data_IF_505481117743
#
_entry.id   IF_505481117743
#
_cell.length_a   1.000
_cell.length_b   1.000
_cell.length_c   1.000
_cell.angle_alpha   90.00
_cell.angle_beta   90.00
_cell.angle_gamma   90.00
#
_symmetry.space_group_name_H-M   'P 1'
#
loop_
_entity.id
_entity.type
_entity.pdbx_description
1 polymer ?
#
# COMPACT_ATOMS: atom_id res chain seq x y z
N UNK A 1 -12.71 10.98 -3.86
CA UNK A 1 -11.74 12.17 -3.94
C UNK A 1 -12.31 13.79 -4.15
N UNK A 2 -11.94 14.72 -3.70
CA UNK A 2 -12.83 15.97 -4.09
C UNK A 2 -11.96 16.74 -5.25
N UNK A 3 -12.29 17.45 -5.63
CA UNK A 3 -11.60 17.63 -6.64
C UNK A 3 -10.77 19.65 -6.28
N UNK A 4 -9.28 20.15 -6.64
CA UNK A 4 -9.03 21.05 -6.38
C UNK A 4 -9.84 22.33 -6.70
N UNK A 5 -10.59 22.33 -7.72
CA UNK A 5 -11.63 23.57 -7.46
C UNK A 5 -12.33 23.70 -6.46
N UNK A 6 -11.86 24.09 -5.30
CA UNK A 6 -12.65 24.67 -3.92
C UNK A 6 -13.62 25.75 -4.29
N UNK A 7 -14.85 25.77 -4.98
CA UNK A 7 -15.29 26.93 -4.86
C UNK A 7 -15.05 28.01 -3.33
N UNK A 8 -14.92 28.68 -3.58
CA UNK A 8 -14.82 29.14 -1.69
C UNK A 8 -15.89 29.90 -0.95
N UNK A 9 -17.36 28.97 -1.55
CA UNK A 9 -18.43 29.09 -0.73
C UNK A 9 -18.03 27.95 0.48
N UNK A 10 -19.12 28.85 1.70
CA UNK A 10 -19.32 28.20 2.73
C UNK A 10 -19.76 26.57 2.67
N UNK A 11 -20.17 26.13 1.61
CA UNK A 11 -21.02 25.27 1.19
C UNK A 11 -19.67 23.85 1.03
N UNK A 12 -18.50 23.92 0.51
CA UNK A 12 -17.51 23.11 0.69
C UNK A 12 -17.28 22.92 -0.92
N UNK A 13 -16.47 21.85 -1.40
CA UNK A 13 -15.98 21.25 -2.50
C UNK A 13 -17.58 20.74 -3.66
N UNK A 14 -17.28 21.37 -4.30
CA UNK A 14 -18.69 21.05 -5.57
C UNK A 14 -18.51 19.95 -6.04
N UNK A 15 -17.20 19.60 -6.76
CA UNK A 15 -17.14 18.74 -8.03
C UNK A 15 -16.53 17.69 -6.92
N UNK A 16 -17.27 16.09 -6.72
CA UNK A 16 -16.39 15.18 -5.89
C UNK A 16 -16.61 13.84 -7.24
N UNK A 17 -15.46 13.54 -6.95
CA UNK A 17 -15.29 11.81 -7.58
C UNK A 17 -15.64 10.84 -6.70
N UNK A 18 -16.08 9.67 -6.79
CA UNK A 18 -16.27 8.26 -6.05
C UNK A 18 -16.03 7.07 -7.02
N UNK A 19 -15.14 6.49 -6.76
CA UNK A 19 -15.05 4.82 -6.85
C UNK A 19 -15.73 4.05 -6.34
N UNK A 20 -16.40 3.13 -6.90
CA UNK A 20 -16.80 2.10 -6.50
C UNK A 20 -16.80 1.12 -6.74
N UNK A 21 -16.18 0.00 -5.68
CA UNK A 21 -15.72 -1.75 -6.34
C UNK A 21 -17.31 -2.38 -7.33
N UNK A 22 -17.49 -1.83 -8.03
CA UNK A 22 -18.12 -2.36 -9.12
C UNK A 22 -17.07 -2.85 -10.54
N UNK A 23 -17.54 -4.16 -11.04
CA UNK A 23 -17.27 -4.53 -12.24
C UNK A 23 -18.12 -5.17 -13.38
N UNK A 24 -17.85 -4.58 -14.56
CA UNK A 24 -18.86 -4.96 -15.30
C UNK A 24 -20.08 -3.79 -15.45
N UNK A 25 -19.84 -3.07 -14.91
CA UNK A 25 -20.82 -1.70 -14.93
C UNK A 25 -20.23 -0.46 -14.75
N UNK A 26 -20.50 1.12 -14.62
CA UNK A 26 -19.84 2.32 -14.04
C UNK A 26 -19.37 1.66 -12.90
N UNK A 27 -18.35 2.25 -12.09
CA UNK A 27 -17.55 2.07 -11.48
C UNK A 27 -17.17 3.15 -10.85
N UNK A 28 -17.09 4.20 -11.70
CA UNK A 28 -16.57 6.07 -11.62
C UNK A 28 -17.69 6.89 -11.26
N UNK A 29 -17.69 7.81 -10.08
CA UNK A 29 -19.35 8.68 -10.32
C UNK A 29 -18.99 9.88 -9.92
N UNK A 30 -19.33 11.00 -10.22
CA UNK A 30 -19.16 12.49 -9.90
C UNK A 30 -20.01 13.20 -9.65
N UNK A 31 -20.28 13.72 -8.77
CA UNK A 31 -20.92 15.02 -8.04
C UNK A 31 -20.31 16.16 -8.71
N UNK A 32 -21.20 17.39 -9.19
CA UNK A 32 -21.05 19.02 -9.56
C UNK A 32 -21.95 19.26 -8.46
N UNK A 33 -22.60 19.15 -7.61
CA UNK A 33 -23.73 19.64 -6.15
C UNK A 33 -23.37 19.49 -5.22
N UNK A 34 -21.67 18.95 -4.33
CA UNK A 34 -21.81 18.85 -3.08
C UNK A 34 -22.13 17.69 -2.95
N UNK A 35 -22.74 16.66 -3.35
CA UNK A 35 -22.52 15.16 -3.27
C UNK A 35 -24.35 15.20 -2.89
N UNK A 36 -25.10 16.12 -3.94
CA UNK A 36 -26.47 15.81 -3.56
C UNK A 36 -26.56 14.88 -4.57
N UNK A 37 -26.38 14.48 -5.92
CA UNK A 37 -26.75 13.75 -6.78
C UNK A 37 -25.22 13.48 -7.43
N UNK A 38 -25.37 12.35 -7.97
CA UNK A 38 -24.48 11.97 -8.61
C UNK A 38 -24.59 10.57 -10.49
N UNK A 39 -23.48 11.25 -11.14
CA UNK A 39 -23.80 10.77 -12.51
C UNK A 39 -22.21 9.62 -12.85
N UNK A 40 -22.51 8.67 -14.08
CA UNK A 40 -21.34 8.13 -14.37
C UNK A 40 -20.28 8.71 -14.72
N UNK A 41 -19.17 9.02 -14.69
CA UNK A 41 -17.81 9.33 -15.71
C UNK A 41 -17.71 8.44 -16.82
N UNK A 42 -18.29 9.27 -18.29
CA UNK A 42 -18.14 8.44 -18.82
C UNK A 42 -17.05 7.83 -19.70
N UNK A 43 -16.71 6.96 -20.63
CA UNK A 43 -15.96 6.33 -21.78
C UNK A 43 -15.06 5.44 -20.44
N UNK A 44 -15.00 5.59 -18.94
CA UNK A 44 -14.68 4.85 -18.17
C UNK A 44 -14.37 3.41 -18.48
N UNK A 45 -13.21 2.58 -17.93
CA UNK A 45 -12.90 1.48 -17.59
C UNK A 45 -14.03 0.73 -16.73
N UNK A 46 -14.52 -0.28 -17.44
CA UNK A 46 -15.86 -0.92 -16.70
C UNK A 46 -15.32 -2.54 -16.35
N UNK A 47 -14.43 -2.89 -17.24
CA UNK A 47 -14.17 -4.52 -17.04
C UNK A 47 -13.00 -5.13 -15.56
N UNK A 48 -12.79 -3.82 -15.09
CA UNK A 48 -12.03 -4.46 -13.76
C UNK A 48 -13.11 -3.19 -12.35
N UNK A 49 -12.65 -3.73 -11.58
CA UNK A 49 -12.81 -2.64 -10.16
C UNK A 49 -11.95 -1.48 -9.86
N UNK A 50 -12.21 -0.36 -9.39
CA UNK A 50 -10.95 0.14 -8.81
C UNK A 50 -11.02 -0.42 -7.61
N UNK A 51 -9.45 -0.07 -7.41
CA UNK A 51 -8.76 -0.27 -6.02
C UNK A 51 -8.75 0.77 -5.02
N UNK A 52 -7.83 2.07 -5.85
CA UNK A 52 -7.69 3.27 -5.27
C UNK A 52 -7.86 4.21 -6.55
N UNK A 53 -8.04 5.27 -5.92
CA UNK A 53 -8.56 6.52 -6.64
C UNK A 53 -7.54 7.88 -5.98
N UNK A 54 -6.91 8.46 -7.14
CA UNK A 54 -5.88 9.60 -6.45
C UNK A 54 -5.82 10.83 -7.73
N UNK A 55 -5.84 12.28 -7.10
CA UNK A 55 -6.29 13.38 -7.80
C UNK A 55 -5.00 14.63 -8.04
N UNK A 56 -4.90 15.08 -8.83
CA UNK A 56 -3.64 15.92 -9.04
C UNK A 56 -4.23 17.15 -9.01
N UNK A 57 -3.68 18.97 -8.53
CA UNK A 57 -3.88 19.93 -8.68
C UNK A 57 -4.68 20.31 -9.95
N UNK A 58 -3.89 19.90 -11.23
CA UNK A 58 -4.21 20.01 -12.64
C UNK A 58 -5.41 18.72 -13.02
N UNK A 59 -6.50 18.60 -12.31
CA UNK A 59 -7.33 17.66 -12.41
C UNK A 59 -7.20 16.42 -13.55
N UNK A 60 -6.27 16.17 -12.89
CA UNK A 60 -6.05 14.30 -13.65
C UNK A 60 -6.22 13.53 -12.46
N UNK A 61 -6.78 12.80 -12.45
CA UNK A 61 -7.10 11.49 -12.28
C UNK A 61 -6.44 10.37 -12.20
N UNK A 62 -5.81 9.76 -11.29
CA UNK A 62 -5.06 8.08 -11.62
C UNK A 62 -6.30 7.39 -10.51
N UNK A 63 -6.53 6.29 -11.17
CA UNK A 63 -6.86 5.03 -10.94
C UNK A 63 -6.44 3.57 -10.84
N UNK A 64 -6.20 2.77 -10.31
CA UNK A 64 -5.88 1.69 -10.19
C UNK A 64 -6.81 0.82 -10.40
N UNK A 65 -6.94 -0.83 -10.78
CA UNK A 65 -8.05 -1.53 -10.63
C UNK A 65 -7.40 -2.87 -10.59
N UNK A 66 -8.41 -3.52 -10.67
CA UNK A 66 -8.02 -5.37 -9.97
C UNK A 66 -9.43 -6.16 -10.19
N UNK A 67 -9.22 -7.50 -10.91
CA UNK A 67 -10.35 -7.82 -10.96
C UNK A 67 -11.42 -8.64 -10.31
N UNK A 68 -10.20 -8.42 -8.60
CA UNK A 68 -10.80 -8.65 -7.45
C UNK A 68 -11.07 -7.64 -6.27
N UNK A 69 -11.47 -7.63 -4.95
CA UNK A 69 -11.25 -6.35 -4.38
C UNK A 69 -10.05 -6.45 -3.92
N UNK A 70 -9.57 -7.30 -3.79
CA UNK A 70 -8.30 -8.03 -2.55
C UNK A 70 -8.47 -8.44 -1.56
N UNK A 71 -7.96 -8.71 -0.81
CA UNK A 71 -6.55 -9.21 -0.67
C UNK A 71 -5.94 -10.18 -1.21
N UNK A 72 -6.56 -11.35 -1.66
CA UNK A 72 -6.36 -12.65 -2.10
C UNK A 72 -6.75 -12.92 -3.89
N UNK A 73 -6.63 -13.20 -4.19
CA UNK A 73 -6.99 -14.05 -5.88
C UNK A 73 -7.25 -13.03 -6.92
N UNK A 74 -6.32 -11.53 -7.04
CA UNK A 74 -6.62 -10.73 -7.89
C UNK A 74 -5.49 -11.50 -9.11
N UNK A 75 -6.36 -11.42 -10.66
CA UNK A 75 -5.67 -12.06 -11.55
C UNK A 75 -5.76 -11.28 -12.49
N UNK A 76 -5.65 -9.99 -12.47
CA UNK A 76 -6.10 -8.78 -13.70
C UNK A 76 -6.44 -7.85 -13.14
N UNK A 77 -6.00 -6.60 -14.36
CA UNK A 77 -5.73 -5.13 -13.81
C UNK A 77 -5.13 -4.24 -14.49
N UNK A 78 -5.05 -3.14 -13.93
CA UNK A 78 -4.74 -2.07 -14.52
C UNK A 78 -4.29 -0.41 -14.20
N UNK A 79 -4.01 0.40 -14.58
CA UNK A 79 -3.41 1.61 -14.09
C UNK A 79 -4.19 2.79 -15.39
N UNK A 80 -5.35 3.25 -15.02
CA UNK A 80 -5.87 4.31 -16.27
C UNK A 80 -5.32 6.02 -15.79
N UNK A 81 -5.77 7.05 -16.23
CA UNK A 81 -5.31 8.12 -15.84
C UNK A 81 -6.48 9.09 -17.07
N UNK A 82 -7.43 9.87 -16.18
CA UNK A 82 -8.51 10.42 -16.20
C UNK A 82 -8.15 11.96 -16.61
N UNK A 83 -8.06 12.64 -17.86
CA UNK A 83 -7.50 14.22 -17.97
C UNK A 83 -9.11 14.61 -17.66
N UNK A 84 -9.65 15.38 -16.87
CA UNK A 84 -10.91 15.76 -16.66
C UNK A 84 -11.18 16.91 -17.39
N UNK A 85 -10.27 18.29 -17.51
CA UNK A 85 -10.58 18.90 -18.74
C UNK A 85 -10.56 18.52 -19.96
N UNK A 86 -10.14 17.13 -20.29
CA UNK A 86 -10.30 16.53 -21.56
C UNK A 86 -11.38 15.79 -22.07
N UNK A 87 -12.00 14.79 -20.92
CA UNK A 87 -13.01 14.04 -20.76
C UNK A 87 -12.05 12.75 -21.45
N UNK A 88 -10.77 12.29 -20.92
CA UNK A 88 -10.35 11.59 -21.45
C UNK A 88 -9.00 10.88 -20.90
N UNK A 89 -9.89 9.44 -21.30
CA UNK A 89 -8.81 8.49 -20.86
C UNK A 89 -7.72 7.51 -21.06
N UNK A 90 -6.68 7.49 -20.72
CA UNK A 90 -5.78 6.72 -21.22
C UNK A 90 -4.78 5.45 -20.03
N UNK A 91 -4.61 4.34 -20.60
CA UNK A 91 -3.99 3.49 -20.16
C UNK A 91 -2.71 3.33 -19.72
N UNK A 92 -2.55 3.54 -18.55
CA UNK A 92 -0.86 3.86 -18.20
C UNK A 92 -0.50 2.93 -17.05
N UNK A 93 -0.79 1.55 -17.43
CA UNK A 93 0.07 0.69 -16.57
C UNK A 93 1.06 0.41 -17.19
N UNK A 94 1.82 0.09 -15.60
CA UNK A 94 3.20 0.21 -15.90
C UNK A 94 3.69 -1.24 -16.47
N UNK A 95 3.46 -2.36 -16.67
CA UNK A 95 3.54 -3.42 -17.25
C UNK A 95 2.69 -3.75 -18.11
N UNK A 96 2.87 -4.06 -19.43
CA UNK A 96 2.01 -3.99 -21.10
C UNK A 96 1.78 -5.43 -21.15
N UNK A 97 0.53 -6.00 -20.61
CA UNK A 97 0.03 -7.57 -20.92
C UNK A 97 -0.30 -7.45 -22.61
N UNK A 98 0.27 -8.55 -23.32
CA UNK A 98 0.23 -8.47 -24.78
C UNK A 98 -1.42 -9.17 -24.72
N UNK A 99 -2.14 -8.66 -25.80
CA UNK A 99 -3.61 -9.22 -25.73
C UNK A 99 -3.96 -10.67 -25.56
N UNK A 100 -3.12 -11.52 -25.85
CA UNK A 100 -3.61 -13.06 -25.77
C UNK A 100 -2.62 -13.68 -24.40
N UNK A 101 -2.22 -12.74 -23.42
CA UNK A 101 -1.73 -12.89 -22.03
C UNK A 101 -2.49 -12.92 -20.89
N UNK A 102 -2.15 -13.54 -20.17
CA UNK A 102 -2.85 -13.35 -18.87
C UNK A 102 -2.00 -12.60 -17.79
N UNK A 103 -2.34 -11.30 -17.35
CA UNK A 103 -1.71 -10.45 -16.37
C UNK A 103 -1.45 -11.45 -14.96
N UNK A 104 -1.98 -12.29 -14.50
CA UNK A 104 -2.25 -12.69 -13.45
C UNK A 104 -1.76 -11.73 -11.86
N UNK A 105 -2.07 -10.45 -12.00
CA UNK A 105 -1.77 -9.98 -11.30
C UNK A 105 -2.87 -8.43 -11.30
N UNK A 106 -3.00 -7.56 -10.36
CA UNK A 106 -3.84 -6.58 -10.47
C UNK A 106 -2.86 -5.71 -9.98
N UNK A 107 -3.56 -3.77 -9.77
CA UNK A 107 -2.68 -2.90 -9.37
C UNK A 107 -4.06 -2.58 -7.95
N UNK A 108 -2.99 -2.42 -6.93
CA UNK A 108 -4.02 -2.15 -5.66
C UNK A 108 -4.12 -0.76 -4.99
N UNK A 109 -3.32 0.36 -5.24
CA UNK A 109 -2.75 1.78 -4.66
C UNK A 109 -2.15 2.68 -5.77
N UNK A 110 -2.29 3.64 -5.76
CA UNK A 110 -2.07 4.94 -6.59
C UNK A 110 -1.89 6.07 -5.69
N UNK A 111 -0.94 6.43 -5.86
CA UNK A 111 -0.70 8.13 -5.66
C UNK A 111 -0.14 9.38 -6.33
N UNK A 112 -0.55 9.95 -6.88
CA UNK A 112 0.01 11.27 -7.86
C UNK A 112 0.17 12.08 -6.89
N UNK A 113 1.50 12.71 -7.14
CA UNK A 113 2.13 14.28 -6.70
C UNK A 113 0.83 15.48 -6.95
N UNK A 114 0.27 15.90 -6.29
CA UNK A 114 -0.39 16.71 -6.68
C UNK A 114 -0.03 18.02 -7.38
N UNK A 115 1.26 18.39 -6.70
CA UNK A 115 1.84 19.59 -7.41
C UNK A 115 2.30 19.08 -8.86
N UNK A 116 2.71 18.14 -9.31
CA UNK A 116 3.09 17.84 -10.48
C UNK A 116 2.53 16.41 -10.76
N UNK A 117 1.71 16.29 -11.93
CA UNK A 117 0.82 14.73 -11.91
C UNK A 117 1.66 14.31 -12.97
N UNK A 118 2.87 14.70 -13.27
CA UNK A 118 3.71 13.11 -13.42
C UNK A 118 4.78 12.66 -13.31
N UNK A 119 4.58 12.97 -11.57
CA UNK A 119 5.29 12.17 -10.56
C UNK A 119 4.25 11.22 -10.57
N UNK A 120 4.14 9.86 -10.24
CA UNK A 120 3.18 9.08 -9.46
C UNK A 120 3.94 7.66 -8.75
N UNK A 121 3.05 6.96 -8.08
CA UNK A 121 3.54 5.77 -7.78
C UNK A 121 2.54 5.27 -7.32
N UNK A 122 2.06 3.78 -8.09
CA UNK A 122 1.38 2.59 -8.41
C UNK A 122 2.13 1.01 -7.49
N UNK A 123 1.26 0.76 -7.06
CA UNK A 123 1.52 -0.56 -6.32
C UNK A 123 0.71 -2.13 -6.89
N UNK A 124 1.03 -3.49 -7.37
CA UNK A 124 0.77 -4.42 -7.32
C UNK A 124 0.02 -5.29 -6.07
N UNK A 125 -0.58 -6.68 -6.89
CA UNK A 125 -1.12 -7.35 -5.73
C UNK A 125 -1.48 -8.58 -6.90
N UNK A 126 0.18 -9.63 -6.11
CA UNK A 126 -0.32 -11.15 -6.71
C UNK A 126 0.84 -11.18 -7.81
N UNK A 127 2.05 -9.78 -7.97
CA UNK A 127 2.87 -10.14 -9.10
C UNK A 127 3.90 -10.96 -8.81
N UNK A 128 4.15 -11.39 -7.47
CA UNK A 128 5.06 -12.19 -6.97
C UNK A 128 4.99 -14.04 -7.88
N UNK A 129 6.49 -13.93 -8.00
CA UNK A 129 7.03 -14.96 -9.69
C UNK A 129 6.69 -15.11 -10.78
N UNK A 130 5.51 -13.59 -11.53
CA UNK A 130 4.81 -13.41 -12.87
C UNK A 130 6.14 -12.40 -13.17
N UNK A 131 6.04 -12.02 -14.67
CA UNK A 131 6.68 -11.19 -14.86
C UNK A 131 7.97 -10.54 -15.16
N UNK A 132 8.64 -12.01 -14.41
CA UNK A 132 10.22 -11.24 -14.10
C UNK A 132 10.58 -10.54 -12.62
N UNK A 133 9.56 -10.44 -12.17
CA UNK A 133 9.62 -10.05 -10.16
C UNK A 133 9.16 -10.93 -9.28
N UNK A 134 9.96 -11.07 -8.39
CA UNK A 134 10.03 -11.82 -7.62
C UNK A 134 8.61 -12.06 -6.07
N UNK A 135 8.31 -10.47 -6.21
CA UNK A 135 7.31 -9.96 -5.34
C UNK A 135 6.51 -8.85 -5.82
N UNK A 136 5.75 -8.52 -5.39
CA UNK A 136 5.10 -7.81 -5.67
C UNK A 136 5.76 -6.14 -5.46
N UNK A 137 5.56 -5.10 -6.37
CA UNK A 137 6.08 -4.01 -6.72
C UNK A 137 5.64 -2.83 -6.51
N UNK A 138 6.50 -1.69 -6.03
CA UNK A 138 5.67 -0.37 -6.70
C UNK A 138 6.73 -0.02 -7.75
N UNK A 139 5.66 0.84 -8.38
CA UNK A 139 6.25 1.39 -9.77
C UNK A 139 6.25 3.11 -9.79
N UNK A 140 7.08 3.66 -9.99
CA UNK A 140 7.22 5.13 -9.98
C UNK A 140 7.85 5.79 -11.38
N UNK A 141 6.59 6.96 -11.57
CA UNK A 141 6.74 7.31 -13.21
C UNK A 141 7.07 8.91 -12.90
N UNK A 142 7.96 9.64 -13.51
CA UNK A 142 8.26 11.03 -13.71
C UNK A 142 7.89 11.60 -14.77
N UNK A 143 7.22 11.11 -15.97
CA UNK A 143 6.42 11.52 -17.25
C UNK A 143 5.10 11.67 -17.47
N UNK A 144 4.43 10.95 -16.21
CA UNK A 144 2.77 11.55 -16.45
C UNK A 144 2.56 9.62 -16.62
N UNK A 145 3.22 8.84 -16.79
CA UNK A 145 2.80 7.43 -17.01
C UNK A 145 3.41 6.69 -18.15
N UNK A 146 4.09 7.81 -19.12
CA UNK A 146 4.59 7.11 -20.57
C UNK A 146 5.51 5.96 -19.72
N UNK A 147 6.50 6.02 -19.28
CA UNK A 147 7.78 5.45 -18.85
C UNK A 147 7.71 5.07 -16.98
N UNK A 148 7.66 4.12 -16.44
CA UNK A 148 7.67 3.52 -15.07
C UNK A 148 8.95 2.47 -14.82
N UNK A 149 9.41 2.99 -13.42
CA UNK A 149 10.41 2.66 -12.88
C UNK A 149 10.04 1.58 -11.59
N UNK A 150 10.80 0.45 -11.95
CA UNK A 150 10.23 -0.55 -10.29
C UNK A 150 11.05 -0.16 -9.73
N UNK A 151 10.85 -0.01 -8.60
CA UNK A 151 11.84 0.55 -6.99
C UNK A 151 11.95 -0.45 -6.58
N UNK A 152 11.45 -1.62 -6.05
CA UNK A 152 12.31 -2.73 -5.39
C UNK A 152 12.99 -3.70 -5.99
N UNK A 153 12.57 -3.69 -7.67
CA UNK A 153 13.31 -4.34 -8.98
C UNK A 153 14.71 -3.50 -8.64
N UNK A 154 14.71 -2.40 -8.81
CA UNK A 154 15.87 -1.61 -8.73
C UNK A 154 16.85 -1.38 -7.82
N UNK A 155 15.98 -1.33 -6.43
CA UNK A 155 16.83 -2.13 -5.00
C UNK A 155 16.23 -1.03 -3.87
N UNK A 156 16.45 -1.23 -3.04
CA UNK A 156 15.42 -0.86 -1.42
C UNK A 156 16.45 -1.79 -0.48
N UNK A 157 16.19 -0.70 0.49
CA UNK A 157 16.45 -1.67 1.95
C UNK A 157 15.66 -0.74 2.92
N UNK A 158 15.24 -1.82 3.68
CA UNK A 158 14.87 -1.50 5.00
C UNK A 158 15.76 -1.30 5.70
N UNK A 159 14.92 -0.22 6.80
CA UNK A 159 15.01 0.09 8.38
C UNK A 159 14.49 0.09 9.20
N UNK A 160 14.38 -0.99 10.27
CA UNK A 160 14.08 -2.22 11.00
C UNK A 160 14.63 -1.25 12.17
N UNK A 161 15.22 -0.36 12.57
CA UNK A 161 15.77 0.06 13.69
C UNK A 161 14.95 1.01 15.28
N UNK A 162 13.54 1.20 14.38
CA UNK A 162 12.56 1.64 15.20
C UNK A 162 11.45 0.38 16.00
N UNK A 163 11.29 -0.36 14.87
CA UNK A 163 10.77 -1.82 15.98
C UNK A 163 11.53 -3.34 14.84
N UNK A 164 12.54 -3.68 15.60
CA UNK A 164 13.12 -4.62 15.40
C UNK A 164 12.72 -5.82 14.65
N UNK A 165 11.21 -5.86 15.39
CA UNK A 165 10.23 -7.26 15.20
C UNK A 165 10.08 -7.50 13.92
N UNK A 166 9.95 -6.44 13.43
CA UNK A 166 9.46 -6.42 11.66
C UNK A 166 10.42 -6.58 10.78
N UNK A 167 11.68 -6.70 11.26
CA UNK A 167 12.75 -7.80 10.18
C UNK A 167 11.70 -8.90 9.35
N UNK A 168 11.22 -9.75 10.31
CA UNK A 168 10.60 -11.17 10.00
C UNK A 168 9.12 -11.06 8.60
N UNK A 169 8.76 -9.63 8.62
CA UNK A 169 7.64 -9.08 7.70
C UNK A 169 7.81 -9.09 6.32
N UNK A 170 7.26 -9.81 5.49
CA UNK A 170 7.26 -9.61 4.02
C UNK A 170 6.74 -8.86 3.87
N UNK A 171 7.42 -8.33 2.77
CA UNK A 171 6.87 -7.00 1.49
C UNK A 171 5.38 -7.76 0.77
N UNK A 172 4.44 -7.55 1.29
CA UNK A 172 3.11 -7.73 0.68
C UNK A 172 1.64 -7.07 1.07
N UNK A 173 0.85 -7.06 0.30
CA UNK A 173 -0.74 -6.16 0.81
C UNK A 173 -0.32 -5.03 1.44
N UNK A 174 0.62 -4.24 -0.20
CA UNK A 174 1.20 -2.49 0.11
C UNK A 174 -0.73 -1.75 -0.64
N UNK A 175 -1.63 -1.82 0.42
CA UNK A 175 -3.16 -1.01 -0.31
C UNK A 175 -3.12 0.06 -0.18
N UNK A 176 -2.19 1.02 0.68
CA UNK A 176 -1.98 2.13 0.42
C UNK A 176 -0.86 2.72 0.22
N UNK A 177 -0.47 3.84 -0.97
CA UNK A 177 0.36 4.68 -0.63
C UNK A 177 0.09 6.22 -1.03
N UNK A 178 1.02 6.96 -0.22
CA UNK A 178 0.87 8.07 -0.58
C UNK A 178 2.31 8.74 -0.80
N UNK A 179 2.24 9.81 -1.98
CA UNK A 179 3.13 11.16 -1.37
C UNK A 179 3.00 12.21 -1.34
N UNK A 180 3.48 12.34 -0.21
CA UNK A 180 3.78 13.25 0.96
C UNK A 180 3.58 15.20 -0.27
N UNK A 181 2.47 15.85 -0.50
CA UNK A 181 2.45 17.06 -1.20
C UNK A 181 2.90 17.89 -1.09
N UNK A 182 3.87 18.16 0.73
CA UNK A 182 5.10 19.33 0.80
C UNK A 182 6.59 18.45 0.40
N UNK A 183 6.72 17.40 0.23
CA UNK A 183 7.80 17.13 -0.31
C UNK A 183 7.71 15.98 -1.13
N UNK A 184 7.69 15.66 -2.25
CA UNK A 184 8.11 14.84 -3.40
C UNK A 184 8.86 13.96 -3.16
N UNK A 185 10.16 13.85 -1.86
CA UNK A 185 11.18 12.76 -2.07
C UNK A 185 10.34 11.69 -0.77
N UNK A 186 9.28 12.28 0.04
CA UNK A 186 8.77 11.43 1.26
C UNK A 186 7.69 10.87 0.25
N UNK A 187 7.33 9.94 0.55
CA UNK A 187 6.21 8.67 0.49
C UNK A 187 6.22 7.71 1.69
N UNK A 188 4.89 7.32 2.23
CA UNK A 188 4.58 6.41 2.96
C UNK A 188 3.41 5.55 1.96
N UNK A 189 3.93 4.11 2.57
CA UNK A 189 2.73 2.87 2.38
C UNK A 189 2.82 1.92 3.20
N UNK A 190 1.40 1.01 3.69
CA UNK A 190 1.27 0.67 4.52
C UNK A 190 1.13 -1.00 3.75
N UNK A 191 1.39 -1.89 5.04
CA UNK A 191 1.13 -3.44 4.45
C UNK A 191 0.42 -3.95 5.52
N UNK A 192 0.03 -4.91 5.60
CA UNK A 192 -0.27 -6.12 6.63
C UNK A 192 0.72 -6.13 7.85
N UNK A 193 1.77 -5.70 8.04
CA UNK A 193 3.08 -5.52 9.60
C UNK A 193 3.29 -4.22 9.51
N UNK A 194 2.57 -2.85 9.06
CA UNK A 194 2.59 -1.68 9.62
C UNK A 194 2.76 -0.76 8.39
N UNK A 195 3.25 0.16 8.59
CA UNK A 195 3.77 0.90 7.80
C UNK A 195 5.48 1.71 7.70
N UNK A 196 5.28 2.25 6.28
CA UNK A 196 6.78 2.40 5.61
C UNK A 196 6.76 3.78 5.40
N UNK A 197 7.69 4.87 5.09
CA UNK A 197 8.40 5.70 4.96
C UNK A 197 9.45 6.10 4.07
N UNK A 198 9.37 6.42 3.41
CA UNK A 198 11.16 7.23 2.82
C UNK A 198 10.73 8.37 2.54
N UNK A 199 12.41 9.16 2.42
CA UNK A 199 12.47 10.03 2.55
C UNK A 199 13.82 10.60 1.36
N UNK A 200 13.57 9.59 0.60
CA UNK A 200 14.92 9.31 -0.93
C UNK A 200 13.88 8.86 -2.11
N UNK A 201 12.92 8.96 -2.33
CA UNK A 201 11.79 8.03 -3.59
C UNK A 201 12.36 7.87 -4.67
N UNK A 202 13.60 9.32 -5.33
CA UNK A 202 14.04 9.66 -6.27
C UNK A 202 15.14 8.86 -6.35
N UNK A 203 15.67 8.07 -5.40
CA UNK A 203 16.69 7.06 -5.83
C UNK A 203 16.87 6.37 -6.81
N UNK A 204 15.41 5.99 -7.27
CA UNK A 204 15.00 4.88 -8.54
C UNK A 204 15.59 5.69 -9.74
N UNK A 205 16.06 6.88 -9.85
CA UNK A 205 15.86 7.64 -10.68
C UNK A 205 17.56 7.43 -11.09
N UNK A 206 18.21 7.37 -9.96
CA UNK A 206 19.77 7.58 -9.95
C UNK A 206 19.98 6.12 -9.74
N UNK A 207 19.06 5.07 -9.79
CA UNK A 207 20.10 3.70 -9.33
C UNK A 207 20.25 3.30 -8.08
N UNK A 208 20.18 4.52 -7.28
CA UNK A 208 19.79 3.93 -6.05
C UNK A 208 18.89 3.31 -5.01
N UNK A 209 19.54 2.44 -4.06
CA UNK A 209 18.20 1.87 -3.01
C UNK A 209 17.59 3.04 -2.77
N UNK A 210 16.11 2.92 -2.79
CA UNK A 210 15.17 3.68 -1.76
C UNK A 210 15.10 2.83 -0.45
N UNK A 211 15.70 3.68 0.20
CA UNK A 211 15.77 3.86 2.03
C UNK A 211 14.20 3.60 2.46
N UNK A 212 12.87 2.52 2.87
CA UNK A 212 12.26 2.32 3.83
C UNK A 212 12.03 2.23 5.50
N UNK A 213 12.17 2.87 6.32
CA UNK A 213 12.01 3.31 7.65
C UNK A 213 11.00 2.98 8.31
N UNK A 214 10.83 1.35 8.82
CA UNK A 214 9.71 1.41 9.58
C UNK A 214 8.95 2.79 10.67
N UNK A 215 7.45 3.18 10.51
CA UNK A 215 7.04 3.96 11.53
C UNK A 215 6.13 3.83 12.01
N UNK A 216 6.25 2.10 12.40
CA UNK A 216 4.98 1.89 13.71
C UNK A 216 5.16 2.25 15.08
N UNK A 217 6.16 2.57 15.46
CA UNK A 217 7.23 3.03 16.61
C UNK A 217 5.71 3.51 17.61
N UNK A 218 5.00 3.41 17.98
CA UNK A 218 3.83 4.00 18.88
C UNK A 218 2.71 3.71 18.44
N UNK A 219 2.70 3.11 17.46
CA UNK A 219 1.13 3.06 16.92
C UNK A 219 1.33 1.33 16.60
N UNK A 220 1.84 0.49 17.70
CA UNK A 220 2.36 -0.80 17.28
C UNK A 220 0.92 -1.77 17.63
N UNK A 221 0.69 -2.15 16.17
CA UNK A 221 -0.73 -3.12 16.56
C UNK A 221 -0.14 -4.65 16.47
N UNK A 222 -0.22 -5.74 17.48
CA UNK A 222 0.01 -7.14 17.34
C UNK A 222 -1.52 -7.75 17.76
N UNK A 223 -1.86 -9.36 17.82
CA UNK A 223 -2.91 -10.25 17.91
C UNK A 223 -1.78 -10.88 18.84
N UNK A 224 -2.54 -10.44 20.27
CA UNK A 224 -1.73 -11.29 21.33
C UNK A 224 -2.91 -12.25 21.41
N UNK A 225 -2.60 -13.75 21.20
CA UNK A 225 -3.05 -14.98 21.13
C UNK A 225 -3.25 -15.61 22.58
N UNK A 226 -1.99 -15.23 23.64
CA UNK A 226 -1.47 -16.27 24.93
C UNK A 226 -0.55 -15.37 25.00
N UNK A 227 -1.01 -15.31 26.91
CA UNK A 227 0.21 -14.94 27.59
C UNK A 227 0.35 -15.36 28.72
N UNK A 228 1.66 -15.41 29.03
CA UNK A 228 2.28 -16.59 30.29
C UNK A 228 3.22 -15.61 30.96
N UNK A 229 2.83 -16.08 32.68
CA UNK A 229 3.91 -14.82 33.31
C UNK A 229 4.42 -16.10 34.02
N UNK A 230 6.30 -16.01 33.94
CA UNK A 230 6.48 -17.44 34.40
C UNK A 230 6.82 -16.57 35.81
N UNK A 231 7.33 -17.61 37.02
CA UNK A 231 7.38 -17.29 38.59
C UNK A 231 8.72 -16.55 38.43
N UNK A 232 9.92 -17.21 37.18
CA UNK A 232 11.28 -16.72 37.39
C UNK A 232 11.77 -16.32 35.82
N UNK A 233 12.52 -15.54 35.74
CA UNK A 233 13.22 -15.25 34.31
C UNK A 233 12.33 -14.20 33.78
N UNK A 234 12.09 -14.42 32.35
CA UNK A 234 10.61 -13.42 31.68
C UNK A 234 9.74 -12.92 32.46
N UNK A 235 9.47 -11.72 32.45
CA UNK A 235 7.72 -10.87 32.52
C UNK A 235 6.44 -11.63 32.48
N UNK A 236 6.84 -11.67 31.37
CA UNK A 236 6.10 -11.89 30.67
C UNK A 236 6.29 -12.92 28.92
N UNK A 237 6.03 -14.11 28.47
CA UNK A 237 6.00 -15.04 27.19
C UNK A 237 4.68 -14.60 26.55
N UNK A 238 4.48 -13.87 25.57
CA UNK A 238 3.76 -13.50 24.73
C UNK A 238 3.49 -14.40 23.39
N UNK A 239 2.37 -15.62 22.61
CA UNK A 239 2.06 -16.08 21.65
C UNK A 239 1.26 -15.12 20.53
N UNK A 240 1.60 -14.80 20.06
CA UNK A 240 1.37 -13.58 18.88
C UNK A 240 1.28 -13.91 17.45
N UNK A 241 -0.22 -14.21 17.14
CA UNK A 241 -0.68 -13.87 15.16
C UNK A 241 0.82 -12.97 14.27
N UNK A 242 1.24 -13.49 13.33
CA UNK A 242 1.95 -13.31 12.52
C UNK A 242 3.59 -13.58 12.76
N UNK A 243 3.56 -12.38 13.59
CA UNK A 243 4.69 -12.84 14.74
C UNK A 243 5.74 -14.12 15.53
N UNK A 244 4.88 -14.91 15.85
CA UNK A 244 4.99 -15.79 16.09
C UNK A 244 5.04 -15.61 17.86
N UNK A 245 5.67 -14.73 18.57
CA UNK A 245 5.63 -14.01 19.59
C UNK A 245 7.04 -13.60 20.82
N UNK A 246 6.98 -13.52 21.38
CA UNK A 246 8.04 -12.06 22.26
C UNK A 246 8.31 -12.90 23.56
N UNK A 247 9.75 -12.53 24.03
CA UNK A 247 10.03 -12.86 25.24
C UNK A 247 10.41 -11.62 26.17
N UNK A 248 9.55 -10.69 26.89
CA UNK A 248 9.80 -9.88 27.53
C UNK A 248 10.28 -9.77 29.46
N UNK A 249 11.18 -9.56 29.30
CA UNK A 249 12.38 -9.20 30.66
C UNK A 249 11.73 -8.06 31.36
N UNK A 250 11.68 -6.81 30.49
CA UNK A 250 11.01 -5.80 30.78
C UNK A 250 10.04 -5.10 29.74
N UNK A 251 8.92 -5.32 30.14
CA UNK A 251 7.75 -5.14 29.77
C UNK A 251 7.04 -3.60 28.61
N UNK A 252 7.94 -2.63 29.95
CA UNK A 252 8.14 -1.40 29.24
C UNK A 252 9.11 -0.58 28.26
N UNK A 253 9.95 -2.21 27.75
CA UNK A 253 10.98 -2.04 26.44
C UNK A 253 10.41 -2.70 25.40
N UNK A 254 11.17 -2.12 24.20
CA UNK A 254 11.28 -2.60 23.23
C UNK A 254 11.90 -4.36 22.72
N UNK A 255 11.65 -5.41 22.79
CA UNK A 255 12.25 -6.52 22.94
C UNK A 255 12.96 -6.79 21.26
N UNK A 256 14.33 -7.41 21.53
CA UNK A 256 15.32 -7.34 20.52
C UNK A 256 14.69 -7.97 19.21
N UNK A 257 13.53 -8.97 19.31
CA UNK A 257 12.61 -9.33 18.43
C UNK A 257 11.67 -10.20 18.68
N UNK A 258 11.07 -10.70 17.68
CA UNK A 258 10.24 -12.08 17.64
C UNK A 258 10.85 -13.44 17.89
N UNK A 259 10.40 -14.38 18.30
CA UNK A 259 10.99 -15.70 18.40
C UNK A 259 10.83 -16.30 16.56
N UNK A 260 12.15 -16.22 16.79
CA UNK A 260 12.60 -16.77 15.29
C UNK A 260 13.46 -17.95 14.89
N UNK A 261 13.72 -19.10 15.58
CA UNK A 261 14.56 -19.82 15.21
C UNK A 261 13.89 -21.14 16.79
N UNK A 262 12.91 -21.56 15.92
CA UNK A 262 11.94 -22.03 15.09
C UNK A 262 11.11 -20.38 14.95
N UNK A 263 10.61 -20.42 13.34
CA UNK A 263 9.73 -18.63 13.66
C UNK A 263 8.22 -19.84 13.42
N UNK A 264 7.65 -19.22 14.40
CA UNK A 264 6.11 -19.59 14.68
C UNK A 264 5.74 -18.85 13.69
N UNK A 265 4.56 -18.51 12.83
CA UNK A 265 3.47 -17.17 12.10
C UNK A 265 2.73 -17.23 13.65
N UNK A 266 1.76 -18.28 14.25
CA UNK A 266 0.52 -18.27 15.16
C UNK A 266 1.26 -18.94 16.07
N UNK A 267 1.19 -18.50 17.22
CA UNK A 267 1.55 -18.68 18.44
C UNK A 267 0.20 -18.90 19.55
N UNK A 268 -0.11 -19.76 19.62
CA UNK A 268 -2.15 -20.24 20.22
C UNK A 268 -1.85 -20.49 21.42
N UNK A 269 -0.73 -21.21 21.76
CA UNK A 269 -0.44 -21.64 23.45
C UNK A 269 1.07 -21.27 23.96
N UNK A 270 1.14 -21.11 25.17
CA UNK A 270 2.25 -20.95 25.81
C UNK A 270 2.18 -21.49 27.01
N UNK A 271 3.19 -22.05 27.69
CA UNK A 271 3.33 -22.99 29.07
C UNK A 271 4.97 -22.89 29.36
N UNK A 272 5.26 -23.16 30.94
CA UNK A 272 6.32 -23.38 31.38
C UNK A 272 6.15 -24.27 32.61
N UNK A 273 7.41 -24.72 32.30
CA UNK A 273 7.77 -25.88 33.29
C UNK A 273 7.72 -25.47 34.65
N UNK A 274 6.38 -26.21 35.82
CA UNK A 274 6.01 -25.73 37.13
C UNK A 274 7.13 -25.92 37.82
N UNK A 275 8.01 -27.02 37.88
CA UNK A 275 9.39 -27.53 38.84
C UNK A 275 10.18 -26.83 38.24
N UNK A 276 10.90 -26.31 37.16
CA UNK A 276 12.00 -26.61 36.93
C UNK A 276 11.59 -24.84 35.98
N UNK A 277 12.04 -23.71 36.41
CA UNK A 277 11.72 -22.66 35.69
C UNK A 277 13.34 -21.76 35.71
N UNK A 278 14.04 -22.71 35.36
CA UNK A 278 15.42 -21.45 34.58
C UNK A 278 15.32 -20.71 33.29
#
# INVERSE_FOLDING_TARGET
VFSPDATQDKKGTRDIYVAVSLKDRENLFVSHDYGDTWQPVEGQPTQYRPTSLSISNNKELVLTYGDTPGPSTMKDGGVWKYDIAKNKWTDISPIRIKKDEKAGFGYISSSIDPNNPKHMIVSTHHLDGKHGYTSDEMFRTTDGGKHWKPIFKTGFRYDHSKAPYTQVAPLHWMFDIEINPGNPEHAIFTTGFGGWETFNLSGVERKEPVVWSIMSSGIEETVPLELYAPEKGARIISGVGDYGGFTHFRPDELTDGSHSNPHFANTNGVTGAWLKQE
#
